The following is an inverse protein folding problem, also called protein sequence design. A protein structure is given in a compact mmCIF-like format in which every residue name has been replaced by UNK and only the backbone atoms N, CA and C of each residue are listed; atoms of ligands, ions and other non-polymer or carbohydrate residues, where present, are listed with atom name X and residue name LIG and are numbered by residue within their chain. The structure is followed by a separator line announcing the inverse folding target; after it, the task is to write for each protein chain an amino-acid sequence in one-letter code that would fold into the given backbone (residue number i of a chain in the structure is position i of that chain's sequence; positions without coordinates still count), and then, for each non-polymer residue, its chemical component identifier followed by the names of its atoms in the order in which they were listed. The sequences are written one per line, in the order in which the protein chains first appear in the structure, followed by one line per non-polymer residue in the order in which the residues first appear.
data_IF_354936694806
#
_entry.id   IF_354936694806
#
_cell.length_a   1.000
_cell.length_b   1.000
_cell.length_c   1.000
_cell.angle_alpha   90.00
_cell.angle_beta   90.00
_cell.angle_gamma   90.00
#
_symmetry.space_group_name_H-M   'P 1'
#
loop_
_entity.id
_entity.type
_entity.pdbx_description
1 polymer ?
#
# COMPACT_ATOMS: atom_id res chain seq x y z
N UNK A 1 20.66 -13.66 13.08
CA UNK A 1 20.19 -13.23 14.05
C UNK A 1 20.07 -11.91 14.62
N UNK A 2 20.78 -11.23 14.12
CA UNK A 2 20.32 -9.71 13.83
C UNK A 2 19.43 -9.03 13.31
N UNK A 3 19.39 -9.80 11.99
CA UNK A 3 18.22 -9.06 10.76
C UNK A 3 17.19 -10.10 11.39
N UNK A 4 16.93 -11.32 11.83
CA UNK A 4 15.89 -11.70 11.96
C UNK A 4 14.99 -11.30 13.25
N UNK A 5 15.88 -10.31 14.61
CA UNK A 5 15.63 -9.46 15.24
C UNK A 5 14.31 -7.83 14.80
N UNK A 6 15.92 -7.73 13.54
CA UNK A 6 14.77 -6.21 12.91
C UNK A 6 13.70 -6.53 12.21
N UNK A 7 13.49 -7.74 11.72
CA UNK A 7 12.09 -8.29 11.12
C UNK A 7 11.06 -8.23 11.81
N UNK A 8 11.44 -9.09 13.45
CA UNK A 8 10.29 -8.76 14.35
C UNK A 8 10.40 -8.19 15.14
N UNK A 9 10.95 -7.16 15.46
CA UNK A 9 11.13 -5.24 15.36
C UNK A 9 9.71 -4.99 14.67
N UNK A 10 10.41 -4.92 13.37
CA UNK A 10 9.09 -4.03 11.85
C UNK A 10 7.85 -4.83 12.80
N UNK A 11 7.84 -6.36 12.80
CA UNK A 11 6.30 -6.93 12.58
C UNK A 11 5.67 -6.10 13.87
N UNK A 12 6.17 -6.20 14.76
CA UNK A 12 5.76 -5.64 16.26
C UNK A 12 5.28 -4.09 16.24
N UNK A 13 6.04 -3.31 15.69
CA UNK A 13 5.93 -1.61 15.48
C UNK A 13 5.29 -1.57 14.54
N UNK A 14 4.46 -2.84 13.58
CA UNK A 14 3.27 -2.39 12.42
C UNK A 14 2.08 -2.79 13.57
N UNK A 15 2.12 -3.80 14.36
CA UNK A 15 1.03 -4.61 15.59
C UNK A 15 0.64 -2.67 16.05
N UNK A 16 1.70 -2.12 16.58
CA UNK A 16 1.49 -1.22 17.04
C UNK A 16 0.77 0.18 16.54
N UNK A 17 1.03 0.16 15.17
CA UNK A 17 0.55 1.44 14.47
C UNK A 17 -0.98 0.69 13.91
N UNK A 18 -1.59 -0.40 14.44
CA UNK A 18 -3.22 -0.63 14.12
C UNK A 18 -3.46 -0.43 15.55
N UNK A 19 -3.19 -0.03 16.27
CA UNK A 19 -3.89 0.58 17.72
C UNK A 19 -3.45 1.78 18.18
N UNK A 20 -2.95 2.49 17.09
CA UNK A 20 -2.91 4.10 17.08
C UNK A 20 -4.48 4.66 16.54
N UNK A 21 -4.47 5.92 16.61
CA UNK A 21 -5.77 6.67 16.19
C UNK A 21 -5.09 7.36 14.54
N UNK A 22 -6.03 7.88 14.23
CA UNK A 22 -5.41 8.53 13.14
C UNK A 22 -4.69 9.76 13.05
N UNK A 23 -4.72 10.57 13.92
CA UNK A 23 -3.75 11.56 14.29
C UNK A 23 -2.55 11.04 14.58
N UNK A 24 -2.29 9.73 15.64
CA UNK A 24 -1.49 9.24 15.74
C UNK A 24 -0.77 8.62 14.31
N UNK A 25 -1.27 8.03 14.02
CA UNK A 25 -0.35 7.35 12.40
C UNK A 25 -0.07 8.79 11.94
N UNK A 26 -1.10 10.13 11.63
CA UNK A 26 -0.26 11.06 10.84
C UNK A 26 1.33 11.45 11.68
N UNK A 27 0.72 11.93 12.52
CA UNK A 27 2.28 12.68 13.23
C UNK A 27 3.57 11.43 12.99
N UNK A 28 3.04 10.48 13.30
CA UNK A 28 4.38 9.44 13.39
C UNK A 28 4.63 9.12 11.86
N UNK A 29 3.57 9.14 10.62
CA UNK A 29 4.29 9.28 9.28
C UNK A 29 4.86 11.08 8.71
N UNK A 30 4.49 12.11 9.53
CA UNK A 30 5.61 12.87 9.46
C UNK A 30 6.94 12.34 9.60
N UNK A 31 6.90 12.27 11.27
CA UNK A 31 7.94 12.01 11.82
C UNK A 31 8.88 10.54 10.84
N UNK A 32 8.92 9.73 10.81
CA UNK A 32 9.38 8.97 9.89
C UNK A 32 9.86 9.44 8.87
N UNK A 33 8.84 10.35 8.03
CA UNK A 33 9.17 10.44 6.39
C UNK A 33 10.22 11.22 6.50
N UNK A 34 10.25 12.17 7.61
CA UNK A 34 11.61 13.17 7.91
C UNK A 34 12.35 12.10 8.06
N UNK A 35 12.73 11.44 8.87
CA UNK A 35 13.77 10.87 9.42
C UNK A 35 14.69 10.15 8.17
N UNK A 36 13.75 9.36 7.34
CA UNK A 36 13.91 8.18 6.15
C UNK A 36 14.34 9.55 5.47
N UNK A 37 14.07 11.05 5.36
CA UNK A 37 14.49 11.89 4.05
C UNK A 37 16.13 12.40 4.98
N UNK A 38 16.45 12.62 6.18
CA UNK A 38 17.78 12.53 6.34
C UNK A 38 18.77 11.31 6.28
N UNK A 39 17.97 10.48 6.89
CA UNK A 39 18.99 9.51 6.92
C UNK A 39 18.61 8.11 5.65
N UNK A 40 18.12 7.95 5.34
CA UNK A 40 17.85 7.15 3.75
C UNK A 40 18.17 5.78 4.18
N UNK A 41 18.19 5.27 5.57
CA UNK A 41 18.62 4.11 6.27
C UNK A 41 17.48 3.23 5.51
N UNK A 42 18.02 1.51 5.50
CA UNK A 42 16.96 0.58 5.04
C UNK A 42 15.73 0.26 6.11
N UNK A 43 16.17 0.45 7.49
CA UNK A 43 15.29 0.31 8.69
C UNK A 43 14.24 1.28 8.33
N UNK A 44 14.49 2.61 8.31
CA UNK A 44 13.81 3.64 7.62
C UNK A 44 12.67 3.85 6.62
N UNK A 45 13.34 3.18 5.72
CA UNK A 45 12.77 2.72 4.40
C UNK A 45 11.61 1.46 4.72
N UNK A 46 11.69 0.90 5.23
CA UNK A 46 10.84 -0.23 6.16
C UNK A 46 10.04 -0.54 6.95
N UNK A 47 10.45 0.62 7.70
CA UNK A 47 9.31 0.93 8.73
C UNK A 47 8.27 2.05 7.98
N UNK A 48 8.53 3.35 6.93
CA UNK A 48 7.61 3.91 6.24
C UNK A 48 6.81 3.15 5.10
N UNK A 49 7.31 1.92 4.57
CA UNK A 49 6.57 1.23 4.16
C UNK A 49 5.76 0.60 5.00
N UNK A 50 5.72 0.22 6.24
CA UNK A 50 4.79 -0.70 7.20
C UNK A 50 3.91 0.32 7.08
N UNK A 51 4.39 1.84 7.40
CA UNK A 51 2.81 2.64 7.69
C UNK A 51 2.29 2.97 6.43
N UNK A 52 2.90 3.16 5.26
CA UNK A 52 1.97 2.91 4.15
C UNK A 52 1.31 1.86 3.74
N UNK A 53 1.28 0.81 4.19
CA UNK A 53 0.97 -0.67 4.18
C UNK A 53 -0.73 -0.46 4.90
N UNK A 54 -0.88 0.58 6.61
CA UNK A 54 -2.03 0.79 7.15
C UNK A 54 -3.01 1.26 6.50
N UNK A 55 -4.37 0.96 6.62
CA UNK A 55 -5.12 0.67 5.47
C UNK A 55 -6.08 1.90 5.92
N UNK A 56 -6.78 2.95 5.31
CA UNK A 56 -7.29 3.87 5.89
C UNK A 56 -6.47 4.77 6.02
N UNK A 57 -5.28 4.89 5.38
CA UNK A 57 -5.09 6.25 5.95
C UNK A 57 -4.60 7.04 4.56
N UNK A 58 -4.47 8.87 4.47
CA UNK A 58 -4.36 9.63 3.16
C UNK A 58 -3.74 9.57 2.45
N UNK A 59 -2.44 9.20 3.13
CA UNK A 59 -1.09 8.89 2.52
C UNK A 59 -1.21 7.53 1.95
N UNK A 60 -1.43 6.74 1.90
CA UNK A 60 -1.85 5.46 1.16
C UNK A 60 -1.50 5.56 -0.20
N UNK A 61 -0.24 5.35 -0.84
CA UNK A 61 0.40 4.99 -1.90
C UNK A 61 0.58 4.06 -2.47
N UNK A 62 -0.31 3.45 -3.34
CA UNK A 62 0.71 2.01 -3.73
C UNK A 62 1.73 1.90 -4.86
N UNK A 63 1.77 2.82 -5.57
CA UNK A 63 3.02 3.34 -6.67
C UNK A 63 3.62 3.69 -5.93
N UNK A 64 4.03 4.54 -5.34
CA UNK A 64 5.12 5.02 -4.19
C UNK A 64 5.38 4.52 -3.23
N UNK A 65 4.60 2.97 -2.54
CA UNK A 65 5.52 2.19 -1.72
C UNK A 65 5.71 1.12 -2.38
N UNK A 66 5.49 0.68 -3.92
CA UNK A 66 5.98 -0.36 -4.69
C UNK A 66 7.56 0.21 -5.04
N UNK A 67 7.92 1.81 -5.22
CA UNK A 67 9.17 2.34 -5.51
C UNK A 67 10.24 2.36 -4.85
N UNK A 68 9.04 2.76 -3.44
CA UNK A 68 9.93 2.75 -1.78
C UNK A 68 10.57 0.95 -1.82
N UNK A 69 9.99 0.08 -1.48
CA UNK A 69 10.17 -1.47 -1.57
C UNK A 69 10.93 -2.01 -2.87
N UNK A 70 10.86 -1.33 -3.80
CA UNK A 70 12.19 -1.97 -5.18
C UNK A 70 13.54 -1.07 -4.64
N UNK A 71 13.61 -0.31 -3.53
CA UNK A 71 15.21 0.46 -3.64
C UNK A 71 15.32 -0.39 -1.94
N UNK A 72 14.66 -1.11 -1.74
CA UNK A 72 14.74 -2.31 -0.25
C UNK A 72 15.35 -3.75 -0.61
N UNK A 73 14.95 -3.91 -1.64
CA UNK A 73 15.53 -5.26 -2.42
C UNK A 73 16.85 -4.97 -3.26
N UNK A 74 17.13 -3.65 -3.62
CA UNK A 74 18.38 -3.80 -4.09
C UNK A 74 19.33 -4.68 -3.78
N UNK A 75 20.10 -4.34 -4.94
CA UNK A 75 21.01 -5.65 -5.41
C UNK A 75 22.40 -5.89 -4.16
N UNK A 76 22.56 -4.69 -3.29
CA UNK A 76 23.27 -4.67 -2.05
C UNK A 76 22.68 -5.49 -1.28
N UNK A 77 21.83 -5.55 -0.90
CA UNK A 77 21.28 -6.59 0.02
C UNK A 77 21.64 -8.37 -0.21
N UNK A 78 22.21 -8.76 0.60
CA UNK A 78 22.36 -10.49 0.23
C UNK A 78 20.93 -11.04 -0.01
N UNK A 79 20.98 -11.78 -0.91
CA UNK A 79 19.51 -12.42 -1.53
C UNK A 79 18.91 -13.51 -0.11
N UNK A 80 19.56 -14.34 0.79
CA UNK A 80 19.73 -14.59 2.18
C UNK A 80 18.94 -14.11 3.15
N UNK A 81 19.13 -11.99 2.73
CA UNK A 81 19.04 -11.30 4.23
C UNK A 81 17.22 -11.66 4.58
N UNK A 82 16.98 -11.92 5.43
CA UNK A 82 15.32 -11.65 6.23
C UNK A 82 14.83 -10.48 5.46
N UNK A 83 15.73 -9.47 5.91
CA UNK A 83 14.97 -8.10 5.90
C UNK A 83 13.93 -8.00 4.42
N UNK A 84 15.41 -8.39 3.18
CA UNK A 84 15.05 -8.81 1.51
C UNK A 84 13.60 -9.58 1.02
N UNK A 85 13.86 -10.50 2.00
CA UNK A 85 12.67 -11.80 1.98
C UNK A 85 11.35 -11.21 2.29
N UNK A 86 11.65 -10.20 3.95
CA UNK A 86 10.30 -9.47 4.04
C UNK A 86 9.94 -8.26 3.25
N UNK A 87 10.72 -7.87 2.51
CA UNK A 87 10.31 -6.53 1.38
C UNK A 87 9.87 -7.16 0.32
N UNK A 88 10.23 -8.00 0.15
CA UNK A 88 9.38 -9.19 -1.03
C UNK A 88 8.39 -9.73 -0.53
N UNK A 89 8.09 -9.79 0.22
CA UNK A 89 6.78 -10.65 0.88
C UNK A 89 5.97 -9.60 0.76
N UNK A 90 6.41 -8.42 1.24
CA UNK A 90 5.25 -7.19 1.00
C UNK A 90 4.75 -6.42 -0.31
N UNK A 91 6.07 -6.89 -1.20
CA UNK A 91 5.94 -6.33 -2.40
C UNK A 91 5.06 -6.96 -3.27
N UNK A 92 4.92 -8.34 -3.10
CA UNK A 92 3.79 -9.12 -3.70
C UNK A 92 2.44 -8.78 -3.26
N UNK A 93 2.27 -8.44 -1.52
CA UNK A 93 0.58 -8.08 -1.34
C UNK A 93 0.27 -6.74 -1.97
N UNK A 94 1.18 -5.77 -2.07
CA UNK A 94 0.64 -4.83 -2.33
C UNK A 94 0.49 -5.14 -4.34
N UNK A 95 1.35 -5.54 -4.89
CA UNK A 95 1.01 -5.96 -6.24
C UNK A 95 -0.69 -6.50 -6.12
N UNK A 96 -0.79 -7.79 -5.73
CA UNK A 96 -1.86 -8.62 -5.46
C UNK A 96 -3.20 -7.25 -5.07
N UNK A 97 -2.84 -6.64 -4.43
CA UNK A 97 -3.84 -5.33 -3.36
C UNK A 97 -4.09 -4.03 -4.90
N UNK A 98 -2.99 -3.67 -5.52
CA UNK A 98 -3.42 -3.11 -6.97
C UNK A 98 -3.98 -4.01 -7.81
N UNK A 99 -3.51 -5.36 -8.19
CA UNK A 99 -4.65 -6.07 -8.99
C UNK A 99 -6.46 -6.10 -8.67
N UNK A 100 -6.46 -6.20 -7.35
CA UNK A 100 -7.46 -6.71 -6.79
C UNK A 100 -8.28 -5.14 -7.01
N UNK A 101 -7.88 -4.08 -6.60
CA UNK A 101 -8.23 -2.81 -7.17
C UNK A 101 -8.26 -2.61 -8.27
N UNK A 102 -7.90 -2.87 -9.08
CA UNK A 102 -8.21 -2.32 -10.89
C UNK A 102 -8.96 -3.39 -11.29
N UNK A 103 -9.48 -4.56 -10.56
CA UNK A 103 -10.61 -5.49 -10.90
C UNK A 103 -11.47 -5.02 -10.49
N UNK A 104 -11.49 -4.47 -9.18
CA UNK A 104 -13.29 -3.90 -8.21
C UNK A 104 -13.44 -2.35 -9.49
N UNK A 105 -12.43 -1.30 -9.90
CA UNK A 105 -12.76 -0.53 -10.80
C UNK A 105 -13.44 -0.82 -12.15
N UNK A 106 -12.59 -2.11 -12.57
CA UNK A 106 -13.27 -2.38 -13.71
C UNK A 106 -14.66 -2.93 -13.71
N UNK A 107 -14.90 -3.75 -12.85
CA UNK A 107 -16.58 -4.02 -12.42
C UNK A 107 -17.58 -2.79 -12.11
N UNK A 108 -16.86 -1.39 -11.70
CA UNK A 108 -17.87 -0.27 -11.00
C UNK A 108 -17.80 -0.07 -12.81
N UNK A 109 -16.47 0.29 -13.85
CA UNK A 109 -17.31 0.50 -14.99
C UNK A 109 -18.24 0.32 -15.53
N UNK A 110 -18.60 -1.46 -15.64
CA UNK A 110 -19.35 -2.16 -15.98
C UNK A 110 -20.51 -1.59 -15.70
N UNK A 111 -20.65 -1.63 -14.57
CA UNK A 111 -22.48 -1.63 -13.84
C UNK A 111 -22.50 -0.46 -14.40
N UNK A 112 -21.83 0.57 -14.31
CA UNK A 112 -22.24 2.09 -14.62
C UNK A 112 -22.59 2.15 -16.01
N UNK A 113 -21.63 1.42 -16.88
CA UNK A 113 -22.30 1.21 -18.31
C UNK A 113 -23.56 0.70 -18.92
N UNK A 114 -23.64 -0.29 -17.79
CA UNK A 114 -25.16 -1.23 -17.36
C UNK A 114 -25.97 -0.35 -17.29
N UNK A 115 -26.01 0.39 -16.38
CA UNK A 115 -27.30 1.22 -15.87
C UNK A 115 -27.29 2.24 -17.05
N UNK A 116 -26.68 3.35 -17.49
CA UNK A 116 -26.77 4.25 -18.42
C UNK A 116 -27.33 3.71 -19.90
N UNK A 117 -26.66 1.83 -20.49
CA UNK A 117 -27.80 1.46 -21.82
C UNK A 117 -29.17 1.37 -21.19
N UNK A 118 -29.22 0.95 -19.47
CA UNK A 118 -30.65 0.69 -19.16
C UNK A 118 -31.94 2.60 -19.50
N UNK A 119 -31.33 3.32 -18.75
CA UNK A 119 -32.08 4.84 -18.89
C UNK A 119 -31.85 5.08 -20.14
N UNK A 120 -31.18 4.88 -21.07
CA UNK A 120 -31.03 5.66 -22.62
C UNK A 120 -32.14 4.44 -23.18
N UNK A 121 -32.04 3.11 -22.76
CA UNK A 121 -33.60 2.56 -23.14
C UNK A 121 -34.82 3.12 -22.82
N UNK A 122 -35.00 3.06 -21.51
CA UNK A 122 -36.24 3.55 -20.61
C UNK A 122 -36.53 5.18 -21.52
N UNK A 123 -35.97 5.89 -21.52
CA UNK A 123 -35.82 7.29 -22.37
C UNK A 123 -36.66 6.71 -23.43
N UNK A 124 -35.78 6.27 -24.73
CA UNK A 124 -36.31 5.60 -25.64
C UNK A 124 -37.63 5.07 -25.93
N UNK A 125 -38.33 4.34 -24.74
CA UNK A 125 -39.51 3.68 -24.92
C UNK A 125 -40.88 4.88 -24.86
N UNK A 126 -40.20 5.94 -23.21
CA UNK A 126 -41.03 6.80 -23.09
C UNK A 126 -41.43 7.70 -24.52
N UNK A 127 -40.21 7.81 -25.34
CA UNK A 127 -40.56 8.64 -26.65
C UNK A 127 -41.51 8.32 -27.78
N UNK A 128 -41.55 7.14 -27.87
CA UNK A 128 -42.18 6.32 -28.23
C UNK A 128 -43.97 5.94 -28.50
N UNK A 129 -44.46 6.90 -27.01
CA UNK A 129 -45.74 6.58 -26.85
C UNK A 129 -45.91 7.88 -26.88
#
# INVERSE_FOLDING_TARGET
MRENAEVAALLAYYQGLLAMTAEELKSEYQGISQTYARDRSELGRLRLALLMCVPGTEWRDDARLLTLLDGAVSRKTPPDSPRRRFAILLQKLVMERQREQKRADELQQKLDSMLAIERSLRGRQLQKK
#
